data_IF_695618969905
#
_entry.id   IF_695618969905
#
_cell.length_a   1.000
_cell.length_b   1.000
_cell.length_c   1.000
_cell.angle_alpha   90.00
_cell.angle_beta   90.00
_cell.angle_gamma   90.00
#
_symmetry.space_group_name_H-M   'P 1'
#
loop_
_entity.id
_entity.type
_entity.pdbx_description
1 polymer ?
#
# COMPACT_ATOMS: atom_id res chain seq x y z
N UNK A 1 -18.77 19.44 -4.92
CA UNK A 1 -18.31 18.10 -5.06
C UNK A 1 -17.23 17.01 -5.05
N UNK A 2 -16.29 17.05 -4.08
CA UNK A 2 -15.18 16.70 -4.10
C UNK A 2 -14.45 15.23 -3.50
N UNK A 3 -15.81 15.53 -2.06
CA UNK A 3 -15.66 14.45 -1.30
C UNK A 3 -15.59 12.73 -1.73
N UNK A 4 -16.68 12.55 -3.08
CA UNK A 4 -17.39 11.26 -3.52
C UNK A 4 -15.98 10.94 -3.95
N UNK A 5 -15.17 11.12 -4.20
CA UNK A 5 -13.80 10.46 -5.02
C UNK A 5 -12.82 10.18 -4.16
N UNK A 6 -12.98 10.71 -2.85
CA UNK A 6 -11.86 9.72 -1.76
C UNK A 6 -12.39 8.82 -1.30
N UNK A 7 -13.69 8.49 -1.02
CA UNK A 7 -14.12 7.34 -0.19
C UNK A 7 -14.06 6.50 -1.41
N UNK A 8 -14.53 6.87 -2.81
CA UNK A 8 -14.26 5.29 -3.77
C UNK A 8 -12.63 4.77 -3.88
N UNK A 9 -11.13 5.57 -3.16
CA UNK A 9 -10.17 5.50 -3.49
C UNK A 9 -9.90 4.13 -2.35
N UNK A 10 -10.48 4.35 -1.21
CA UNK A 10 -10.01 3.54 0.47
C UNK A 10 -11.30 2.55 -0.23
N UNK A 11 -12.35 2.24 -0.85
CA UNK A 11 -13.07 1.33 -0.78
C UNK A 11 -12.59 0.32 -1.80
N UNK A 12 -12.01 1.31 -2.67
CA UNK A 12 -11.19 0.56 -3.65
C UNK A 12 -9.96 -0.43 -3.28
N UNK A 13 -9.34 0.34 -2.53
CA UNK A 13 -8.02 -0.80 -1.99
C UNK A 13 -8.57 -1.86 -1.15
N UNK A 14 -9.84 -1.59 -0.27
CA UNK A 14 -10.23 -2.14 0.81
C UNK A 14 -11.24 -3.56 -0.01
N UNK A 15 -12.17 -3.19 -1.15
CA UNK A 15 -13.12 -3.87 -2.57
C UNK A 15 -12.62 -5.19 -2.97
N UNK A 16 -11.49 -4.69 -3.67
CA UNK A 16 -10.68 -5.26 -4.62
C UNK A 16 -9.93 -6.49 -3.90
N UNK A 17 -9.91 -6.41 -2.61
CA UNK A 17 -9.61 -7.68 -1.83
C UNK A 17 -10.50 -8.77 -2.04
N UNK A 18 -11.64 -9.06 -2.82
CA UNK A 18 -12.76 -9.82 -3.65
C UNK A 18 -12.02 -10.56 -4.64
N UNK A 19 -11.40 -10.07 -5.31
CA UNK A 19 -11.01 -9.73 -6.66
C UNK A 19 -9.45 -10.55 -6.76
N UNK A 20 -9.24 -11.45 -5.95
CA UNK A 20 -7.62 -11.92 -6.57
C UNK A 20 -7.44 -13.08 -7.31
N UNK A 21 -7.06 -13.19 -8.37
CA UNK A 21 -6.45 -14.67 -8.88
C UNK A 21 -5.57 -14.98 -7.84
N UNK A 22 -6.59 -16.24 -7.76
CA UNK A 22 -5.99 -17.03 -6.47
C UNK A 22 -4.80 -17.94 -6.66
N UNK A 23 -4.44 -17.45 -7.96
CA UNK A 23 -3.05 -18.22 -8.10
C UNK A 23 -1.67 -18.52 -6.65
N UNK A 24 -1.91 -17.42 -6.17
CA UNK A 24 -0.98 -16.97 -4.62
C UNK A 24 -1.78 -18.17 -3.69
N UNK A 25 -1.29 -18.75 -2.88
CA UNK A 25 -1.54 -19.35 -2.05
C UNK A 25 -0.82 -18.97 -0.88
N UNK A 26 -1.91 -18.06 -0.14
CA UNK A 26 -0.95 -17.73 0.55
C UNK A 26 -1.88 -18.04 2.04
N UNK A 27 -0.49 -19.18 3.09
CA UNK A 27 -0.46 -19.89 4.10
C UNK A 27 -1.33 -18.70 5.49
N UNK A 28 -1.24 -18.27 5.48
CA UNK A 28 -1.30 -17.18 6.28
C UNK A 28 -2.23 -16.00 5.60
N UNK A 29 -2.78 -15.25 6.81
CA UNK A 29 -3.87 -13.66 6.41
C UNK A 29 -2.52 -12.44 6.37
N UNK A 30 -1.53 -12.65 7.18
CA UNK A 30 -0.95 -11.51 7.41
C UNK A 30 -0.09 -11.13 5.96
N UNK A 31 -0.03 -12.77 5.40
CA UNK A 31 0.81 -12.67 4.02
C UNK A 31 -0.33 -11.92 2.90
N UNK A 32 -1.42 -11.96 2.99
CA UNK A 32 -2.56 -12.43 2.04
C UNK A 32 -2.95 -10.68 2.31
N UNK A 33 -2.45 -10.06 3.66
CA UNK A 33 -2.62 -8.57 3.79
C UNK A 33 -1.62 -7.91 3.24
N UNK A 34 -0.20 -8.50 3.58
CA UNK A 34 1.07 -7.17 3.01
C UNK A 34 0.75 -7.66 1.11
N UNK A 35 1.09 -8.62 0.84
CA UNK A 35 0.69 -8.38 -0.68
C UNK A 35 -0.38 -7.68 -1.15
N UNK A 36 -1.78 -7.48 -0.65
CA UNK A 36 -2.50 -6.67 -1.39
C UNK A 36 -2.22 -5.49 -1.09
N UNK A 37 -2.05 -5.08 0.07
CA UNK A 37 -1.47 -3.58 0.13
C UNK A 37 0.21 -3.35 -0.70
N UNK A 38 1.24 -3.72 -0.85
CA UNK A 38 1.49 -3.96 -1.93
C UNK A 38 1.75 -3.78 -3.42
N UNK A 39 0.74 -4.70 -3.99
CA UNK A 39 0.00 -4.23 -5.24
C UNK A 39 -0.84 -3.28 -5.29
N UNK A 40 -1.63 -2.76 -4.31
CA UNK A 40 -2.22 -1.43 -4.45
C UNK A 40 -1.53 -0.43 -4.73
N UNK A 41 -0.23 -0.17 -3.52
CA UNK A 41 0.63 0.68 -3.88
C UNK A 41 1.73 0.86 -5.52
N UNK A 42 1.83 -0.35 -6.13
CA UNK A 42 2.72 -0.39 -7.22
C UNK A 42 1.75 -0.02 -8.16
N UNK A 43 0.35 -0.42 -8.49
CA UNK A 43 -1.09 0.03 -9.26
C UNK A 43 -0.87 1.68 -9.40
N UNK A 44 -0.97 2.26 -7.82
CA UNK A 44 -1.31 3.81 -7.62
C UNK A 44 -0.08 4.38 -8.49
N UNK A 45 1.08 3.68 -8.45
CA UNK A 45 2.40 4.52 -8.84
C UNK A 45 2.43 4.45 -10.36
N UNK A 46 1.73 3.45 -11.25
CA UNK A 46 2.17 3.26 -12.12
C UNK A 46 0.69 4.19 -13.17
N UNK A 47 -0.15 4.53 -12.24
CA UNK A 47 -1.38 5.23 -12.55
C UNK A 47 -1.22 6.92 -12.55
N UNK A 48 -0.75 7.18 -11.36
CA UNK A 48 -0.73 8.50 -11.06
C UNK A 48 0.40 9.56 -11.49
N UNK A 49 0.40 10.33 -11.52
CA UNK A 49 2.00 11.86 -11.70
C UNK A 49 2.02 12.29 -10.40
N UNK A 50 3.33 13.21 -10.18
CA UNK A 50 3.67 13.97 -9.24
C UNK A 50 3.13 15.12 -9.74
N UNK A 51 2.26 16.28 -8.64
CA UNK A 51 2.22 15.68 -7.21
C UNK A 51 1.43 14.59 -6.49
N UNK A 52 0.31 14.28 -7.54
CA UNK A 52 -0.55 13.45 -6.73
C UNK A 52 -0.48 12.03 -5.87
N UNK A 53 0.98 11.65 -6.75
CA UNK A 53 1.46 10.56 -5.99
C UNK A 53 1.90 10.69 -4.94
N UNK A 54 2.33 11.72 -4.35
CA UNK A 54 2.90 11.82 -3.10
C UNK A 54 2.07 11.89 -2.15
N UNK A 55 0.91 12.70 -2.44
CA UNK A 55 -0.76 12.95 -1.82
C UNK A 55 -1.06 11.50 -1.67
N UNK A 56 -1.40 11.00 -2.89
CA UNK A 56 -1.71 9.18 -2.78
C UNK A 56 -1.56 8.51 -1.90
N UNK A 57 0.21 8.57 -1.99
CA UNK A 57 1.06 7.85 -1.00
C UNK A 57 0.90 7.79 1.11
N UNK A 58 0.68 9.41 0.99
CA UNK A 58 0.84 10.30 2.64
C UNK A 58 -0.56 9.41 3.21
N UNK A 59 -1.77 9.53 2.07
CA UNK A 59 -2.95 8.97 2.56
C UNK A 59 -3.00 7.38 2.62
N UNK A 60 -2.39 6.22 1.53
CA UNK A 60 -2.25 5.11 1.87
C UNK A 60 -1.31 4.86 3.14
N UNK A 61 -0.28 5.48 3.11
CA UNK A 61 0.11 5.33 4.28
C UNK A 61 -0.82 5.26 5.94
N UNK A 62 -1.42 6.36 5.77
CA UNK A 62 -1.92 6.89 7.58
C UNK A 62 -3.10 6.04 7.54
N UNK A 63 -4.03 5.89 6.28
CA UNK A 63 -5.11 5.04 5.93
C UNK A 63 -4.80 3.25 6.72
N UNK A 64 -3.62 2.78 6.15
CA UNK A 64 -3.23 1.81 6.21
C UNK A 64 -2.92 1.31 7.40
N UNK A 65 -1.80 2.10 7.79
CA UNK A 65 -1.33 2.10 9.16
C UNK A 65 -1.93 1.77 10.55
N UNK A 66 -3.24 3.28 10.45
CA UNK A 66 -4.45 3.31 11.43
C UNK A 66 -5.05 1.81 11.35
N UNK A 67 -5.51 1.21 10.15
CA UNK A 67 -6.59 0.43 10.33
C UNK A 67 -5.91 -0.80 10.71
N UNK A 68 -4.72 -1.03 10.30
CA UNK A 68 -4.32 -2.08 10.56
C UNK A 68 -3.78 -2.35 12.30
N UNK A 69 -3.26 -1.22 13.35
CA UNK A 69 -3.46 -0.44 14.30
C UNK A 69 -4.55 -1.16 15.47
N UNK A 70 -5.47 -0.63 14.40
CA UNK A 70 -6.95 -1.09 15.54
C UNK A 70 -7.24 -2.08 15.32
N UNK A 71 -6.24 -3.38 14.99
CA UNK A 71 -6.45 -4.91 14.51
C UNK A 71 -5.49 -5.28 15.52
N UNK A 72 -4.62 -4.59 16.20
CA UNK A 72 -3.23 -5.04 17.00
C UNK A 72 -2.61 -5.55 15.83
N UNK A 73 -2.47 -5.00 14.30
CA UNK A 73 -1.01 -5.13 13.48
C UNK A 73 -0.38 -4.37 13.64
N UNK A 74 1.09 -4.00 13.60
CA UNK A 74 1.58 -2.94 13.04
C UNK A 74 1.96 -3.18 11.67
N UNK A 75 1.82 -1.95 11.20
CA UNK A 75 2.46 -1.81 9.64
C UNK A 75 2.86 -0.68 9.64
N UNK A 76 3.98 -0.44 9.03
CA UNK A 76 5.39 0.49 8.66
C UNK A 76 5.18 0.37 7.04
N UNK A 77 4.70 1.83 6.68
CA UNK A 77 5.64 1.64 5.36
C UNK A 77 6.51 3.41 5.11
N UNK A 78 7.10 3.69 4.81
CA UNK A 78 8.54 3.73 4.62
C UNK A 78 8.46 4.28 2.93
N UNK A 79 8.59 5.64 2.63
CA UNK A 79 9.30 5.85 1.46
C UNK A 79 10.87 6.84 1.62
N UNK A 80 11.80 5.50 1.28
CA UNK A 80 13.12 5.33 1.65
C UNK A 80 14.21 6.45 0.45
N UNK A 81 12.82 7.24 -0.46
CA UNK A 81 13.51 7.79 -1.48
C UNK A 81 12.59 9.25 -1.59
N UNK A 82 13.05 9.92 -2.63
CA UNK A 82 12.08 10.88 -2.34
C UNK A 82 11.34 10.74 -3.89
N UNK A 83 9.67 11.09 -3.77
CA UNK A 83 8.93 9.84 -4.38
C UNK A 83 8.68 10.77 -5.70
N UNK A 84 9.08 12.27 -5.59
CA UNK A 84 9.47 13.66 -6.73
C UNK A 84 10.32 14.15 -6.19
N UNK A 85 11.68 14.32 -7.37
CA UNK A 85 11.57 14.34 -8.98
C UNK A 85 11.43 12.96 -9.40
N UNK A 86 11.45 12.93 -10.49
CA UNK A 86 11.77 11.45 -11.81
C UNK A 86 12.67 10.79 -11.12
N UNK A 87 12.82 9.50 -11.14
CA UNK A 87 13.50 8.64 -10.39
C UNK A 87 13.59 7.27 -9.97
N UNK A 88 13.82 6.63 -9.19
CA UNK A 88 13.48 5.36 -8.47
C UNK A 88 13.19 5.70 -7.27
N UNK A 89 11.91 5.15 -7.03
CA UNK A 89 11.37 5.41 -5.61
C UNK A 89 11.26 3.93 -5.06
N UNK A 90 11.79 4.00 -3.89
CA UNK A 90 12.29 3.23 -2.85
C UNK A 90 11.21 3.04 -2.02
N UNK A 91 10.13 1.66 -1.84
CA UNK A 91 9.77 1.60 -0.77
C UNK A 91 9.54 0.77 -0.10
N UNK A 92 9.47 0.74 1.26
CA UNK A 92 9.75 -0.06 2.53
C UNK A 92 8.69 -0.52 3.16
N UNK A 93 7.89 -1.58 3.02
CA UNK A 93 7.06 -2.50 4.16
C UNK A 93 7.48 -3.01 4.61
N UNK A 94 6.89 -2.90 6.17
CA UNK A 94 7.04 -3.94 7.51
C UNK A 94 5.88 -4.31 7.99
N UNK A 95 5.49 -5.78 8.06
CA UNK A 95 3.83 -6.02 8.35
C UNK A 95 4.64 -6.75 9.93
N UNK A 96 4.46 -6.52 11.36
CA UNK A 96 4.43 -7.47 12.61
C UNK A 96 3.17 -7.61 13.33
N UNK A 97 2.82 -8.95 13.22
CA UNK A 97 1.48 -9.54 13.86
C UNK A 97 1.62 -10.45 14.70
N UNK A 98 1.51 -10.49 15.92
CA UNK A 98 2.21 -11.61 16.99
C UNK A 98 3.32 -12.22 16.59
N UNK A 99 4.00 -13.35 16.04
CA UNK A 99 5.20 -13.73 15.71
C UNK A 99 5.62 -13.36 14.39
N UNK A 100 4.40 -13.18 13.63
CA UNK A 100 5.07 -13.11 12.35
C UNK A 100 5.94 -11.77 12.11
N UNK A 101 6.74 -11.75 11.36
CA UNK A 101 7.13 -10.32 10.48
C UNK A 101 7.46 -10.68 9.37
N UNK A 102 6.45 -9.49 8.47
CA UNK A 102 6.97 -9.74 6.68
C UNK A 102 7.58 -8.05 6.28
N UNK A 103 8.71 -8.45 5.63
CA UNK A 103 9.26 -6.95 5.37
C UNK A 103 9.72 -7.51 3.34
N UNK A 104 9.30 -6.41 2.87
CA UNK A 104 9.83 -6.22 1.10
C UNK A 104 10.19 -4.56 1.29
N UNK A 105 11.46 -4.70 0.61
CA UNK A 105 11.31 -3.59 -0.09
C UNK A 105 11.14 -3.22 -1.65
N UNK A 106 10.81 -2.51 -2.09
CA UNK A 106 10.14 -2.36 -3.81
C UNK A 106 10.78 -1.01 -4.50
N UNK A 107 11.19 -1.52 -5.74
CA UNK A 107 11.77 -0.07 -6.09
C UNK A 107 10.32 -0.13 -7.61
N UNK A 108 10.19 1.80 -7.70
CA UNK A 108 9.09 2.01 -8.91
C UNK A 108 10.09 3.34 -9.25
N UNK A 109 9.86 2.74 -10.52
CA UNK A 109 10.14 4.09 -11.49
C UNK A 109 8.91 4.98 -11.59
N UNK A 110 9.30 6.45 -11.00
CA UNK A 110 8.72 6.93 -11.87
C UNK A 110 8.71 8.10 -13.34
N UNK A 111 7.75 7.99 -13.71
CA UNK A 111 7.46 8.23 -15.17
C UNK A 111 7.56 9.72 -15.32
#
# INVERSE_FOLDING_TARGET
MLALLFVSGINAIFAEFYDVDLSDTFTEQSQFIFWNIKHQIIRMFNQRKCPELENDFKEVKFITEHYLASRGIEFELKNASNICPPGNVVIEMNLTSGNINIFDNFTLTSS
#
